data_IF_788185980533
#
_entry.id   IF_788185980533
#
_cell.length_a   1.000
_cell.length_b   1.000
_cell.length_c   1.000
_cell.angle_alpha   90.00
_cell.angle_beta   90.00
_cell.angle_gamma   90.00
#
_symmetry.space_group_name_H-M   'P 1'
#
loop_
_entity.id
_entity.type
_entity.pdbx_description
1 polymer ?
#
# COMPACT_ATOMS: atom_id res chain seq x y z
N UNK A 1 23.29 -5.99 -27.46
CA UNK A 1 23.64 -4.92 -26.36
C UNK A 1 22.47 -3.20 -26.62
N UNK A 2 21.89 -3.58 -24.80
CA UNK A 2 21.15 -2.05 -24.73
C UNK A 2 21.38 -2.08 -22.94
N UNK A 3 22.65 -1.28 -22.82
CA UNK A 3 22.97 -0.91 -21.73
C UNK A 3 21.34 -0.42 -21.35
N UNK A 4 21.03 -1.01 -20.00
CA UNK A 4 19.48 -0.20 -19.48
C UNK A 4 20.28 -0.03 -18.01
N UNK A 5 20.42 1.59 -18.34
CA UNK A 5 20.94 2.42 -17.20
C UNK A 5 19.96 2.09 -15.90
N UNK A 6 21.14 1.30 -15.23
CA UNK A 6 20.47 1.14 -13.30
C UNK A 6 20.72 2.47 -12.70
N UNK A 7 19.92 3.07 -13.11
CA UNK A 7 19.44 3.97 -12.06
C UNK A 7 18.24 3.67 -11.12
N UNK A 8 18.25 2.33 -10.99
CA UNK A 8 17.09 2.11 -9.94
C UNK A 8 17.68 3.60 -9.14
N UNK A 9 16.41 4.17 -8.81
CA UNK A 9 16.46 5.07 -7.60
C UNK A 9 16.42 3.89 -6.26
N UNK A 10 17.20 3.97 -5.39
CA UNK A 10 16.84 2.95 -4.21
C UNK A 10 15.68 3.88 -3.42
N UNK A 11 14.75 3.14 -2.99
CA UNK A 11 13.48 3.85 -1.98
C UNK A 11 13.24 2.92 -1.44
N UNK A 12 13.88 1.56 -1.66
CA UNK A 12 13.54 0.24 -0.24
C UNK A 12 12.68 -0.62 -1.02
N UNK A 13 12.27 -1.63 -0.05
CA UNK A 13 11.31 -2.05 -0.61
C UNK A 13 9.48 -1.58 -0.59
N UNK A 14 8.70 -1.99 -1.44
CA UNK A 14 7.38 -1.35 -1.56
C UNK A 14 6.94 -2.78 -1.45
N UNK A 15 5.79 -2.92 -0.95
CA UNK A 15 5.04 -4.37 -1.00
C UNK A 15 3.70 -4.21 -1.18
N UNK A 16 3.20 -5.03 -2.01
CA UNK A 16 2.05 -5.06 -2.79
C UNK A 16 1.50 -6.37 -2.29
N UNK A 17 -0.10 -6.73 -2.72
CA UNK A 17 -1.07 -7.44 -2.87
C UNK A 17 -2.08 -7.67 -4.47
N UNK A 18 -2.33 -8.66 -4.83
CA UNK A 18 -2.66 -8.47 -5.77
C UNK A 18 -4.56 -9.19 -5.17
N UNK A 19 -5.43 -8.43 -5.71
CA UNK A 19 -6.55 -8.83 -5.39
C UNK A 19 -7.66 -8.23 -6.25
N UNK A 20 -8.63 -8.68 -6.57
CA UNK A 20 -9.64 -8.67 -7.66
C UNK A 20 -8.82 -8.18 -8.99
N UNK A 21 -7.93 -8.81 -9.62
CA UNK A 21 -7.30 -7.96 -10.66
C UNK A 21 -6.62 -6.74 -10.44
N UNK A 22 -6.07 -6.30 -9.38
CA UNK A 22 -5.94 -5.21 -8.70
C UNK A 22 -4.72 -5.08 -7.99
N UNK A 23 -3.48 -3.96 -7.79
CA UNK A 23 -2.26 -4.21 -6.91
C UNK A 23 -2.85 -3.41 -6.10
N UNK A 24 -2.39 -3.66 -4.79
CA UNK A 24 -2.61 -2.65 -3.67
C UNK A 24 -1.65 -2.55 -3.37
N UNK A 25 -0.62 -1.48 -2.62
CA UNK A 25 0.19 -1.55 -1.85
C UNK A 25 -0.40 -1.87 -0.49
N UNK A 26 0.46 -2.36 0.39
CA UNK A 26 0.44 -2.71 2.06
C UNK A 26 1.56 -2.03 2.95
N UNK A 27 2.66 -2.02 1.96
CA UNK A 27 3.84 -1.01 2.51
C UNK A 27 4.65 -0.10 1.44
N UNK A 28 4.83 1.14 2.03
CA UNK A 28 5.76 1.94 1.48
C UNK A 28 4.91 3.00 0.50
N UNK A 29 3.43 3.37 1.53
CA UNK A 29 2.53 4.22 0.87
C UNK A 29 3.24 6.06 0.61
N UNK A 30 4.13 6.19 1.55
CA UNK A 30 4.57 7.76 1.22
C UNK A 30 5.72 7.73 0.86
N UNK A 31 6.53 6.26 0.50
CA UNK A 31 7.52 6.20 -0.88
C UNK A 31 7.04 6.56 -2.32
N UNK A 32 5.92 5.77 -1.96
CA UNK A 32 5.04 5.67 -3.41
C UNK A 32 4.69 6.88 -3.83
N UNK A 33 4.38 7.73 -2.51
CA UNK A 33 3.51 9.34 -3.09
C UNK A 33 4.41 10.21 -3.50
N UNK A 34 5.80 10.05 -2.50
CA UNK A 34 6.77 10.90 -3.51
C UNK A 34 7.32 10.26 -4.63
N UNK A 35 7.54 9.48 -4.69
CA UNK A 35 7.80 8.90 -6.21
C UNK A 35 6.94 9.35 -7.06
N UNK A 36 5.77 9.43 -7.10
CA UNK A 36 4.51 10.09 -8.06
C UNK A 36 4.19 11.42 -7.78
N UNK A 37 5.10 12.42 -7.06
CA UNK A 37 5.27 13.67 -6.63
C UNK A 37 6.38 13.66 -7.59
N UNK A 38 7.44 13.02 -7.86
CA UNK A 38 8.63 13.29 -8.34
C UNK A 38 7.94 13.08 -10.07
N UNK A 39 7.03 12.93 -10.41
CA UNK A 39 6.49 12.24 -11.57
C UNK A 39 7.13 10.40 -12.38
N UNK A 40 7.46 10.09 -11.18
CA UNK A 40 7.97 8.96 -11.56
C UNK A 40 6.96 7.97 -11.82
N UNK A 41 6.41 7.47 -12.98
CA UNK A 41 5.10 6.17 -13.54
C UNK A 41 5.30 4.90 -12.99
N UNK A 42 6.32 4.34 -13.29
CA UNK A 42 6.73 2.70 -12.67
C UNK A 42 7.99 2.64 -11.45
N UNK A 43 7.73 1.73 -10.60
CA UNK A 43 8.34 1.55 -9.41
C UNK A 43 8.71 0.10 -9.29
N UNK A 44 9.74 -0.66 -8.68
CA UNK A 44 10.25 -2.33 -8.92
C UNK A 44 9.03 -2.27 -7.51
N UNK A 45 8.67 -3.34 -6.88
CA UNK A 45 7.52 -4.17 -6.21
C UNK A 45 7.83 -5.22 -5.49
N UNK A 46 7.98 -5.63 -4.59
CA UNK A 46 7.63 -6.75 -4.01
C UNK A 46 6.53 -8.01 -3.65
N UNK A 47 6.05 -8.86 -4.42
CA UNK A 47 5.00 -9.31 -4.13
C UNK A 47 4.88 -10.73 -3.76
N UNK A 48 4.85 -11.35 -2.30
CA UNK A 48 5.20 -12.31 -1.79
C UNK A 48 3.22 -12.88 -1.80
N UNK A 49 3.36 -14.21 -2.57
CA UNK A 49 2.41 -15.10 -2.97
C UNK A 49 1.38 -14.85 -1.71
N UNK A 50 2.11 -15.79 -0.65
CA UNK A 50 1.14 -15.74 0.64
C UNK A 50 0.96 -14.26 1.43
N UNK A 51 1.04 -12.93 0.72
CA UNK A 51 -0.03 -12.00 1.44
C UNK A 51 -1.07 -11.88 0.56
N UNK A 52 -0.94 -12.44 -0.49
CA UNK A 52 -2.22 -12.59 -1.53
C UNK A 52 -3.52 -13.07 -0.44
N UNK A 53 -3.26 -14.00 -0.22
CA UNK A 53 -3.85 -15.04 1.18
C UNK A 53 -4.55 -14.46 2.64
N UNK A 54 -3.78 -13.25 2.74
CA UNK A 54 -4.21 -12.68 3.80
C UNK A 54 -5.14 -11.76 3.75
N UNK A 55 -6.32 -12.74 4.64
CA UNK A 55 -7.40 -11.88 5.04
C UNK A 55 -7.85 -10.64 5.34
N UNK A 56 -6.91 -10.30 6.16
CA UNK A 56 -6.86 -8.78 7.09
C UNK A 56 -6.47 -7.82 5.44
N UNK A 57 -5.28 -8.50 4.64
CA UNK A 57 -4.78 -7.27 3.29
C UNK A 57 -5.98 -7.05 2.17
N UNK A 58 -6.71 -8.20 2.22
CA UNK A 58 -7.67 -8.53 1.47
C UNK A 58 -9.30 -7.38 1.75
N UNK A 59 -9.29 -7.76 3.38
CA UNK A 59 -10.24 -6.59 3.54
C UNK A 59 -10.15 -5.24 3.51
N UNK A 60 -8.70 -4.37 3.70
CA UNK A 60 -8.09 -3.40 3.41
C UNK A 60 -8.49 -2.80 1.94
N UNK A 61 -8.03 -3.69 1.10
CA UNK A 61 -8.17 -3.90 0.01
C UNK A 61 -9.80 -3.64 -0.45
N UNK A 62 -10.42 -4.03 -0.48
CA UNK A 62 -11.76 -4.21 -0.57
C UNK A 62 -12.38 -2.70 0.03
N UNK A 63 -11.92 -2.31 1.19
CA UNK A 63 -12.31 -1.11 1.98
C UNK A 63 -12.12 0.05 1.07
N UNK A 64 -10.46 0.07 0.33
CA UNK A 64 -9.99 0.66 -0.45
C UNK A 64 -10.95 1.26 -1.56
N UNK A 65 -11.43 0.01 -2.36
CA UNK A 65 -11.98 -0.27 -3.16
C UNK A 65 -13.51 0.72 -2.95
N UNK A 66 -13.85 0.36 -1.94
CA UNK A 66 -14.90 1.21 -1.50
C UNK A 66 -15.05 2.67 -1.01
N UNK A 67 -13.76 3.01 -0.49
CA UNK A 67 -13.98 4.42 -0.11
C UNK A 67 -13.53 5.17 -1.74
N UNK A 68 -13.26 4.53 -2.94
CA UNK A 68 -12.73 5.04 -4.21
C UNK A 68 -11.68 5.25 -4.21
N UNK A 69 -10.77 4.35 -3.54
CA UNK A 69 -9.31 4.81 -3.54
C UNK A 69 -8.94 4.19 -5.01
N UNK A 70 -8.12 4.59 -5.87
CA UNK A 70 -7.54 4.09 -7.04
C UNK A 70 -6.68 4.20 -7.63
N UNK A 71 -5.84 5.51 -7.21
CA UNK A 71 -4.47 5.80 -7.56
C UNK A 71 -3.65 6.80 -6.53
N UNK A 72 -2.39 6.70 -6.24
CA UNK A 72 -1.59 6.86 -5.26
C UNK A 72 -1.66 8.82 -5.31
N UNK A 73 -2.60 9.45 -6.17
CA UNK A 73 -3.01 10.39 -6.26
C UNK A 73 -3.61 10.86 -4.97
N UNK A 74 -4.79 9.38 -4.63
CA UNK A 74 -5.76 9.75 -3.48
C UNK A 74 -5.11 9.86 -2.10
N UNK A 75 -3.51 9.33 -2.18
CA UNK A 75 -2.84 9.50 -0.46
C UNK A 75 -2.69 10.94 -0.48
N UNK A 76 -2.60 11.90 -1.46
CA UNK A 76 -2.66 13.72 -1.26
C UNK A 76 -3.42 14.58 0.12
N UNK A 77 -4.57 13.97 0.01
CA UNK A 77 -5.41 14.35 1.18
C UNK A 77 -5.98 13.54 2.52
N UNK A 78 -4.67 12.22 2.62
CA UNK A 78 -5.01 11.23 3.50
C UNK A 78 -4.12 11.20 4.44
N UNK A 79 -2.82 12.24 4.64
CA UNK A 79 -2.12 12.15 5.15
C UNK A 79 -2.74 12.44 7.21
N UNK A 80 -2.17 11.49 7.96
CA UNK A 80 -2.25 11.51 9.03
C UNK A 80 -1.26 12.08 10.14
N UNK A 81 -1.89 13.60 10.46
CA UNK A 81 -0.62 14.26 11.33
C UNK A 81 -0.61 13.90 12.89
N UNK A 82 -1.35 13.31 13.42
CA UNK A 82 -1.72 12.99 14.94
C UNK A 82 -1.30 11.65 15.06
N UNK A 83 -0.61 11.19 15.86
CA UNK A 83 -0.28 10.01 16.77
C UNK A 83 -1.67 9.19 16.97
N UNK A 84 -2.37 9.81 17.68
CA UNK A 84 -3.62 9.63 18.41
C UNK A 84 -4.36 8.81 17.37
N UNK A 85 -4.69 9.39 16.18
CA UNK A 85 -5.34 9.41 14.58
C UNK A 85 -4.90 8.11 14.01
N UNK A 86 -3.39 8.16 14.04
CA UNK A 86 -2.91 6.92 13.22
C UNK A 86 -3.06 5.70 14.07
N UNK A 87 -2.87 5.98 15.40
CA UNK A 87 -3.19 4.60 16.35
C UNK A 87 -4.53 4.54 15.91
N UNK A 88 -5.65 4.68 15.88
CA UNK A 88 -6.92 4.94 15.67
C UNK A 88 -7.20 4.40 14.24
N UNK A 89 -6.99 4.95 13.19
CA UNK A 89 -7.29 4.66 11.99
C UNK A 89 -6.28 3.45 11.26
N UNK A 90 -5.27 3.08 11.69
CA UNK A 90 -4.37 2.17 11.03
C UNK A 90 -4.45 0.74 12.16
N UNK A 91 -3.98 1.60 13.66
CA UNK A 91 -3.38 -0.05 14.97
C UNK A 91 -4.61 -0.38 15.27
N UNK A 92 -5.36 0.17 15.82
CA UNK A 92 -6.61 -0.70 16.26
C UNK A 92 -7.56 -0.87 15.57
N UNK A 93 -7.83 -0.63 14.51
CA UNK A 93 -8.20 -1.06 13.04
C UNK A 93 -7.85 -2.38 13.06
N UNK A 94 -6.75 -2.10 12.32
CA UNK A 94 -6.12 -3.71 12.01
C UNK A 94 -6.05 -4.79 13.10
N UNK A 95 -6.06 -4.15 14.70
CA UNK A 95 -5.90 -5.19 15.41
C UNK A 95 -7.23 -5.53 15.85
N UNK A 96 -8.29 -5.10 15.84
CA UNK A 96 -9.90 -5.45 15.51
C UNK A 96 -10.27 -6.49 14.36
N UNK A 97 -9.66 -5.90 13.63
CA UNK A 97 -9.86 -7.00 12.22
C UNK A 97 -9.13 -8.56 12.41
N UNK A 98 -8.05 -8.57 13.05
CA UNK A 98 -7.59 -9.94 13.36
C UNK A 98 -8.12 -10.17 14.49
N UNK A 99 -8.27 -9.91 15.36
CA UNK A 99 -9.46 -10.62 16.87
C UNK A 99 -10.51 -10.99 16.38
N UNK A 100 -11.27 -10.47 15.28
CA UNK A 100 -12.39 -11.37 14.59
C UNK A 100 -12.27 -11.92 14.17
N UNK A 101 -10.87 -12.05 13.24
CA UNK A 101 -10.49 -13.55 12.41
C UNK A 101 -10.23 -14.54 13.40
N UNK A 102 -9.79 -14.48 14.21
CA UNK A 102 -9.31 -15.27 15.26
C UNK A 102 -10.78 -16.09 15.95
N UNK A 103 -12.04 -15.39 16.11
CA UNK A 103 -13.07 -16.20 16.25
C UNK A 103 -13.93 -17.31 15.42
#
# INVERSE_FOLDING_TARGET
>A
MKNRLKNSLDYGNIYVIEYKNKIFSIDGHHRLYYLFEKGIKEVDVICELIDNESILYQILAEESLELGLTSIADLKSRFIESEDEYKKLWKDKCQIILKNLEK
#
